data_IF_217951352030
#
_entry.id   IF_217951352030
#
_cell.length_a   1.000
_cell.length_b   1.000
_cell.length_c   1.000
_cell.angle_alpha   90.00
_cell.angle_beta   90.00
_cell.angle_gamma   90.00
#
_symmetry.space_group_name_H-M   'P 1'
#
loop_
_entity.id
_entity.type
_entity.pdbx_description
1 polymer ?
#
# COMPACT_ATOMS: atom_id res chain seq x y z
N UNK A 1 12.23 -20.02 0.54
CA UNK A 1 11.62 -18.96 0.55
C UNK A 1 12.29 -18.27 -0.01
N UNK A 2 11.45 -17.07 -1.30
CA UNK A 2 11.80 -16.34 -2.10
C UNK A 2 12.71 -15.03 -1.01
N UNK A 3 14.07 -15.08 -2.05
CA UNK A 3 14.49 -13.71 -1.58
C UNK A 3 13.95 -12.26 -1.85
N UNK A 4 13.46 -12.62 -2.94
CA UNK A 4 12.81 -11.24 -3.44
C UNK A 4 11.58 -11.58 -4.64
N UNK A 5 10.64 -10.91 -4.97
CA UNK A 5 10.29 -11.05 -5.79
C UNK A 5 9.10 -9.72 -6.40
N UNK A 6 9.28 -9.39 -8.00
CA UNK A 6 8.89 -8.49 -8.42
C UNK A 6 7.23 -8.82 -8.83
N UNK A 7 6.52 -7.98 -8.57
CA UNK A 7 5.07 -8.15 -9.23
C UNK A 7 4.93 -6.97 -10.47
N UNK A 8 4.33 -7.24 -11.87
CA UNK A 8 3.67 -6.44 -12.25
C UNK A 8 1.98 -6.50 -12.55
N UNK A 9 1.06 -5.69 -11.66
CA UNK A 9 -0.53 -5.89 -11.84
C UNK A 9 -1.30 -4.47 -13.33
N UNK A 10 -1.52 -5.54 -13.90
CA UNK A 10 -2.39 -4.55 -15.11
C UNK A 10 -3.55 -4.65 -14.90
N UNK A 11 -3.96 -3.16 -14.51
CA UNK A 11 -5.58 -2.60 -14.23
C UNK A 11 -6.35 -2.75 -15.45
N UNK A 12 -7.36 -3.35 -15.42
CA UNK A 12 -8.21 -2.84 -16.97
C UNK A 12 -8.47 -1.45 -16.91
N UNK A 13 -8.38 -0.19 -15.86
CA UNK A 13 -8.20 1.17 -16.17
C UNK A 13 -6.35 1.69 -17.21
N UNK A 14 -6.01 0.52 -17.56
CA UNK A 14 -4.68 1.52 -18.14
C UNK A 14 -3.59 1.40 -17.13
N UNK A 15 -3.51 1.38 -15.48
CA UNK A 15 -2.89 1.44 -14.99
C UNK A 15 -2.07 0.40 -14.64
N UNK A 16 -0.77 0.84 -14.21
CA UNK A 16 0.08 -0.72 -14.20
C UNK A 16 0.65 -0.74 -12.64
N UNK A 17 0.30 -1.46 -11.67
CA UNK A 17 0.93 -1.45 -10.44
C UNK A 17 2.49 -2.48 -10.22
N UNK A 18 3.61 -1.64 -9.71
CA UNK A 18 4.23 -2.54 -9.61
C UNK A 18 4.91 -2.60 -8.10
N UNK A 19 5.22 -3.68 -7.51
CA UNK A 19 5.30 -4.58 -6.20
C UNK A 19 6.49 -5.25 -6.16
N UNK A 20 7.49 -4.42 -5.47
CA UNK A 20 8.89 -5.24 -5.49
C UNK A 20 9.32 -5.56 -3.92
N UNK A 21 9.59 -6.81 -3.42
CA UNK A 21 9.82 -7.23 -2.55
C UNK A 21 11.04 -7.74 -2.28
N UNK A 22 11.92 -7.83 -1.43
CA UNK A 22 13.35 -7.60 -1.15
C UNK A 22 13.58 -8.25 0.28
N UNK A 23 13.56 -9.62 0.71
CA UNK A 23 13.82 -10.09 2.09
C UNK A 23 15.54 -9.87 2.03
N UNK A 24 16.43 -10.13 1.44
CA UNK A 24 17.32 -10.34 1.52
C UNK A 24 18.72 -8.74 1.61
N UNK A 25 17.76 -7.45 1.53
CA UNK A 25 18.29 -6.39 1.46
C UNK A 25 18.56 -5.41 2.72
N UNK A 26 19.93 -4.95 2.93
CA UNK A 26 20.58 -4.79 3.81
C UNK A 26 19.97 -3.08 4.45
N UNK A 27 19.27 -2.91 3.35
CA UNK A 27 18.60 -1.36 3.50
C UNK A 27 17.15 -1.90 3.67
N UNK A 28 16.19 -1.30 4.63
CA UNK A 28 14.86 -1.12 4.91
C UNK A 28 14.57 -0.63 4.02
N UNK A 29 13.89 -0.91 3.29
CA UNK A 29 13.12 0.51 2.40
C UNK A 29 11.26 0.34 1.81
N UNK A 30 10.66 1.13 2.32
CA UNK A 30 9.33 0.89 2.37
C UNK A 30 8.93 2.46 1.72
N UNK A 31 8.30 2.06 0.58
CA UNK A 31 7.88 2.09 -0.17
C UNK A 31 6.74 3.58 -1.08
N UNK A 32 5.81 4.51 -1.35
CA UNK A 32 4.74 4.42 -2.17
C UNK A 32 5.20 5.45 -3.06
N UNK A 33 4.83 4.65 -4.58
CA UNK A 33 4.88 5.84 -5.91
C UNK A 33 3.93 6.10 -6.34
N UNK A 34 3.03 6.91 -7.02
CA UNK A 34 2.42 6.94 -7.63
C UNK A 34 2.57 8.36 -8.42
N UNK A 35 2.70 7.47 -10.28
CA UNK A 35 3.11 8.27 -11.11
C UNK A 35 1.53 8.86 -12.04
N UNK A 36 1.17 9.73 -11.82
CA UNK A 36 0.39 10.09 -13.17
C UNK A 36 0.60 11.45 -14.50
N UNK A 37 -0.38 11.82 -15.13
CA UNK A 37 0.21 12.36 -16.26
C UNK A 37 1.19 13.61 -16.29
N UNK A 38 0.57 14.19 -15.75
CA UNK A 38 1.48 15.65 -14.79
C UNK A 38 2.35 16.21 -13.95
N UNK A 39 2.12 14.53 -13.19
CA UNK A 39 3.07 14.52 -12.09
C UNK A 39 3.58 13.26 -11.37
N UNK A 40 4.06 13.28 -10.03
CA UNK A 40 4.43 12.45 -9.51
C UNK A 40 3.94 12.20 -7.73
N UNK A 41 3.85 11.78 -7.13
CA UNK A 41 3.74 11.50 -5.46
C UNK A 41 4.84 10.47 -4.67
N UNK A 42 5.18 10.79 -4.13
CA UNK A 42 6.03 9.61 -3.38
C UNK A 42 6.02 9.68 -2.04
N UNK A 43 5.81 9.01 -1.16
CA UNK A 43 6.08 8.40 0.06
C UNK A 43 7.07 7.71 0.73
N UNK A 44 8.39 8.00 0.90
CA UNK A 44 9.54 7.12 1.44
C UNK A 44 10.03 8.00 2.58
N UNK A 45 10.06 6.98 3.99
CA UNK A 45 8.90 6.11 3.98
C UNK A 45 8.19 6.05 4.02
N UNK A 46 7.56 4.71 3.27
CA UNK A 46 5.91 4.89 3.47
C UNK A 46 4.88 5.79 4.31
N UNK A 47 5.34 4.73 5.79
CA UNK A 47 4.70 5.12 7.20
C UNK A 47 5.51 6.15 7.40
N UNK A 48 6.32 7.14 6.83
CA UNK A 48 7.21 8.47 6.97
C UNK A 48 6.08 9.37 7.54
N UNK A 49 6.75 10.88 8.05
CA UNK A 49 5.50 11.99 8.07
C UNK A 49 5.49 12.75 6.51
N UNK A 50 6.76 12.68 5.33
CA UNK A 50 6.68 13.11 4.39
C UNK A 50 6.26 12.87 2.92
N UNK A 51 5.26 14.13 2.58
CA UNK A 51 4.47 13.79 1.39
C UNK A 51 5.17 14.31 0.26
N UNK A 52 6.13 14.24 -0.61
CA UNK A 52 6.39 14.62 -2.09
C UNK A 52 5.72 14.63 -3.23
N UNK A 53 5.56 15.90 -4.00
CA UNK A 53 4.83 15.89 -5.07
C UNK A 53 5.58 16.89 -6.12
N UNK A 54 5.24 17.14 -7.03
CA UNK A 54 5.92 17.85 -8.06
C UNK A 54 5.81 19.35 -7.86
N UNK A 55 4.72 19.51 -7.35
CA UNK A 55 4.39 20.97 -6.86
C UNK A 55 5.08 21.16 -5.50
N UNK A 56 5.19 20.84 -4.40
CA UNK A 56 5.73 20.61 -2.97
C UNK A 56 5.85 19.61 -2.24
N UNK A 57 5.65 19.56 -0.71
CA UNK A 57 6.38 19.09 0.05
C UNK A 57 4.97 18.69 1.27
N UNK A 58 4.51 18.10 1.55
CA UNK A 58 3.92 18.47 3.05
C UNK A 58 4.23 17.55 3.85
N UNK A 59 3.91 17.69 5.00
CA UNK A 59 4.03 16.86 6.80
C UNK A 59 2.77 16.52 6.71
N UNK A 60 2.69 14.75 6.69
CA UNK A 60 1.56 14.58 7.40
C UNK A 60 2.08 13.63 8.73
N UNK A 61 2.25 13.73 9.87
CA UNK A 61 2.85 13.14 10.67
C UNK A 61 1.82 11.73 11.01
N UNK A 62 2.47 10.61 10.81
CA UNK A 62 1.64 9.63 11.02
C UNK A 62 1.03 9.02 12.84
N UNK A 63 0.10 8.55 13.23
CA UNK A 63 -0.37 8.44 14.13
C UNK A 63 0.90 7.40 15.03
N UNK A 64 1.30 7.41 16.50
CA UNK A 64 2.20 7.10 17.20
C UNK A 64 2.47 5.22 16.98
N UNK A 65 1.20 4.74 17.39
CA UNK A 65 0.66 3.41 16.56
C UNK A 65 0.10 3.55 15.49
N UNK A 66 0.96 3.08 14.52
CA UNK A 66 0.59 3.15 12.73
C UNK A 66 -0.73 2.08 13.01
N UNK A 67 -0.94 1.05 13.59
CA UNK A 67 -2.23 0.37 13.42
C UNK A 67 -3.74 0.89 14.32
N UNK A 68 -3.50 1.79 15.04
CA UNK A 68 -4.38 2.36 16.27
C UNK A 68 -5.62 3.15 14.83
N UNK A 69 -5.41 3.60 13.69
CA UNK A 69 -6.63 4.00 13.28
C UNK A 69 -7.56 2.84 12.59
N UNK A 70 -6.60 1.87 12.16
CA UNK A 70 -7.47 0.60 11.71
C UNK A 70 -8.72 -0.04 12.78
N UNK A 71 -8.16 -0.12 14.28
CA UNK A 71 -8.58 -0.51 15.42
C UNK A 71 -9.78 0.66 15.89
N UNK A 72 -9.44 1.98 15.63
CA UNK A 72 -10.52 2.84 15.84
C UNK A 72 -11.69 2.26 14.89
N UNK A 73 -10.80 2.74 13.67
CA UNK A 73 -12.24 2.16 12.22
C UNK A 73 -13.11 1.26 12.41
N UNK A 74 -12.66 -0.26 13.00
CA UNK A 74 -13.20 -1.20 13.52
C UNK A 74 -14.58 -0.86 14.28
N UNK A 75 -13.85 -0.15 15.36
CA UNK A 75 -14.56 -0.04 16.44
C UNK A 75 -15.70 0.76 16.45
N UNK A 76 -15.47 1.90 15.82
CA UNK A 76 -16.06 3.09 15.13
C UNK A 76 -17.82 2.40 13.99
N UNK A 77 -17.14 1.35 13.18
CA UNK A 77 -17.95 0.51 12.51
C UNK A 77 -19.00 -0.41 13.32
N UNK A 78 -17.96 -1.25 14.45
CA UNK A 78 -19.04 -2.12 14.80
C UNK A 78 -20.25 -0.80 15.53
N UNK A 79 -19.80 0.02 15.85
CA UNK A 79 -20.83 1.34 16.50
C UNK A 79 -22.09 1.64 15.57
N UNK A 80 -21.78 1.74 14.67
CA UNK A 80 -22.40 2.40 13.37
C UNK A 80 -22.29 3.88 13.19
N UNK A 81 -21.03 4.05 13.62
CA UNK A 81 -20.33 5.23 13.48
C UNK A 81 -19.68 5.63 11.95
N UNK A 82 -19.00 4.58 11.02
CA UNK A 82 -18.61 4.87 10.32
C UNK A 82 -18.30 3.28 8.99
N UNK A 83 -18.42 3.54 8.15
CA UNK A 83 -18.16 2.26 7.55
C UNK A 83 -16.79 1.35 7.61
N UNK A 84 -16.83 0.35 7.51
CA UNK A 84 -15.62 -0.48 7.38
C UNK A 84 -14.84 -0.20 6.45
N UNK A 85 -13.28 -0.28 6.76
CA UNK A 85 -12.15 0.39 5.49
C UNK A 85 -11.99 -0.67 4.54
N UNK A 86 -11.50 -2.16 6.00
CA UNK A 86 -11.20 -3.74 5.07
C UNK A 86 -12.05 -4.20 5.49
N UNK A 87 -12.95 -4.37 4.84
CA UNK A 87 -13.98 -6.00 5.09
C UNK A 87 -13.41 -7.02 4.79
N UNK A 88 -13.88 -8.29 5.00
CA UNK A 88 -14.20 -9.60 4.31
C UNK A 88 -14.21 -9.55 2.83
N UNK A 89 -15.07 -8.89 2.71
CA UNK A 89 -15.57 -8.90 1.21
C UNK A 89 -14.69 -7.91 0.54
N UNK A 90 -13.70 -7.04 0.92
CA UNK A 90 -13.04 -6.31 -0.19
C UNK A 90 -11.94 -7.44 0.34
N UNK A 91 -11.55 -7.53 1.13
CA UNK A 91 -10.16 -8.30 1.32
C UNK A 91 -9.79 -9.73 0.07
N UNK A 92 -11.44 -10.37 0.14
CA UNK A 92 -11.34 -11.37 -0.93
C UNK A 92 -10.50 -11.16 -2.77
N UNK A 93 -10.28 -9.53 -2.66
CA UNK A 93 -9.66 -9.34 -3.64
C UNK A 93 -8.08 -9.24 -4.09
N UNK A 94 -7.68 -8.62 -3.09
CA UNK A 94 -6.16 -8.44 -2.50
C UNK A 94 -5.38 -9.93 -2.08
N UNK A 95 -6.45 -10.91 -1.45
CA UNK A 95 -6.03 -12.35 -1.26
C UNK A 95 -5.80 -13.17 -2.91
N UNK A 96 -6.96 -13.28 -3.55
CA UNK A 96 -7.14 -13.63 -5.00
C UNK A 96 -6.17 -13.02 -6.20
N UNK A 97 -5.35 -11.86 -6.02
CA UNK A 97 -4.25 -11.22 -6.58
C UNK A 97 -3.00 -11.82 -6.05
N UNK A 98 -3.05 -12.18 -4.52
CA UNK A 98 -1.82 -12.94 -4.55
C UNK A 98 -1.49 -13.95 -4.50
N UNK A 99 -2.67 -15.01 -4.70
CA UNK A 99 -2.65 -16.11 -5.41
C UNK A 99 -2.25 -16.26 -6.90
N UNK A 100 -2.63 -14.93 -7.14
CA UNK A 100 -2.30 -14.94 -8.85
C UNK A 100 -0.22 -15.02 -8.94
N UNK A 101 -0.12 -14.31 -8.03
CA UNK A 101 1.67 -13.84 -7.92
C UNK A 101 1.86 -14.71 -7.88
N UNK A 102 1.54 -15.39 -6.67
CA UNK A 102 2.15 -16.90 -6.20
C UNK A 102 2.83 -18.08 -7.20
N UNK A 103 1.12 -17.67 -8.09
CA UNK A 103 1.38 -18.96 -9.56
C UNK A 103 2.15 -18.45 -10.40
N UNK A 104 2.57 -17.13 -10.95
CA UNK A 104 3.27 -17.07 -11.88
C UNK A 104 4.97 -16.86 -11.35
N UNK A 105 4.85 -17.04 -10.58
CA UNK A 105 6.51 -17.20 -9.67
C UNK A 105 6.80 -18.66 -9.92
N UNK A 106 6.14 -19.44 -9.78
CA UNK A 106 6.44 -20.98 -10.14
C UNK A 106 7.07 -21.33 -11.37
#
# INVERSE_FOLDING_TARGET
MEDNATVIIEYAGGVRGIVDVRWHSKIARDECRIRGTDGEMELSPLNGPDLVYSGGSEKLPPHANLHYPMLQNFVDAVEGKAPLLASGASSFWTDWVTEQARRTHK
#
